data_IF_537843191353
#
_entry.id   IF_537843191353
#
_cell.length_a   1.000
_cell.length_b   1.000
_cell.length_c   1.000
_cell.angle_alpha   90.00
_cell.angle_beta   90.00
_cell.angle_gamma   90.00
#
_symmetry.space_group_name_H-M   'P 1'
#
loop_
_entity.id
_entity.type
_entity.pdbx_description
1 polymer ?
#
# COMPACT_ATOMS: atom_id res chain seq x y z
N UNK A 1 -27.38 17.21 -6.54
CA UNK A 1 -27.91 15.48 -6.45
C UNK A 1 -25.90 15.16 -6.19
N UNK A 2 -25.76 14.97 -5.31
CA UNK A 2 -24.49 13.65 -4.59
C UNK A 2 -24.49 12.27 -5.43
N UNK A 3 -23.46 12.38 -6.47
CA UNK A 3 -23.01 10.75 -6.43
C UNK A 3 -22.48 9.82 -5.61
N UNK A 4 -22.65 9.25 -5.23
CA UNK A 4 -22.15 7.89 -4.14
C UNK A 4 -21.36 7.19 -4.97
N UNK A 5 -19.83 7.06 -5.05
CA UNK A 5 -19.23 6.23 -4.53
C UNK A 5 -19.12 4.64 -3.36
N UNK A 6 -19.86 4.18 -4.27
CA UNK A 6 -19.50 2.97 -3.49
C UNK A 6 -18.88 1.57 -3.76
N UNK A 7 -17.40 1.46 -2.95
CA UNK A 7 -16.09 0.28 -3.47
C UNK A 7 -16.82 -1.11 -2.85
N UNK A 8 -16.95 -1.67 -3.87
CA UNK A 8 -17.66 -2.72 -3.13
C UNK A 8 -15.84 -3.45 -3.70
N UNK A 9 -15.07 -4.26 -1.93
CA UNK A 9 -14.25 -5.00 -2.15
C UNK A 9 -15.25 -6.54 -1.72
N UNK A 10 -15.03 -7.20 -2.75
CA UNK A 10 -16.00 -8.55 -2.54
C UNK A 10 -15.45 -9.48 -3.05
N UNK A 11 -15.22 -10.65 -2.01
CA UNK A 11 -14.96 -12.21 -2.15
C UNK A 11 -16.05 -12.42 -2.31
N UNK A 12 -17.09 -12.85 -3.10
CA UNK A 12 -18.65 -13.14 -3.59
C UNK A 12 -18.11 -15.08 -3.61
N UNK A 13 -17.63 -15.41 -3.86
CA UNK A 13 -17.51 -17.00 -4.08
C UNK A 13 -17.90 -17.30 -2.56
N UNK A 14 -19.38 -18.10 -2.75
CA UNK A 14 -19.74 -19.19 -1.58
C UNK A 14 -18.62 -20.12 -0.92
N UNK A 15 -18.05 -19.49 -0.18
CA UNK A 15 -17.45 -20.59 0.81
C UNK A 15 -18.83 -20.60 2.39
N UNK A 16 -19.01 -22.09 2.84
CA UNK A 16 -19.92 -21.61 3.70
C UNK A 16 -20.15 -20.84 4.61
N UNK A 17 -21.61 -20.16 4.94
CA UNK A 17 -21.63 -18.84 5.55
C UNK A 17 -22.80 -17.96 4.68
N UNK A 18 -22.90 -16.93 6.15
CA UNK A 18 -24.10 -16.08 5.83
C UNK A 18 -23.04 -14.80 5.10
N UNK A 19 -23.57 -14.03 4.13
CA UNK A 19 -23.17 -12.80 3.96
C UNK A 19 -24.05 -11.57 5.37
N UNK A 20 -22.84 -10.86 5.76
CA UNK A 20 -23.20 -9.83 6.75
C UNK A 20 -22.72 -8.65 5.60
N UNK A 21 -23.59 -7.26 6.13
CA UNK A 21 -23.10 -6.21 5.56
C UNK A 21 -22.90 -5.37 6.78
N UNK A 22 -21.43 -4.37 7.13
CA UNK A 22 -21.07 -3.58 8.01
C UNK A 22 -20.60 -2.27 7.71
N UNK A 23 -21.10 -1.46 8.34
CA UNK A 23 -21.16 0.36 8.04
C UNK A 23 -20.79 0.82 8.62
N UNK A 24 -19.74 1.83 8.47
CA UNK A 24 -19.25 2.67 9.50
C UNK A 24 -19.63 4.21 8.68
N UNK A 25 -19.87 5.21 9.72
CA UNK A 25 -20.08 6.57 9.55
C UNK A 25 -18.16 6.97 9.67
N UNK A 26 -17.80 7.62 8.78
CA UNK A 26 -16.24 7.98 9.44
C UNK A 26 -15.63 8.50 10.56
N UNK A 27 -14.82 7.94 11.38
CA UNK A 27 -14.74 8.20 12.97
C UNK A 27 -15.99 7.21 13.73
N UNK A 28 -16.36 6.65 13.59
CA UNK A 28 -17.25 5.67 14.46
C UNK A 28 -17.03 4.61 14.86
N UNK A 29 -17.66 3.73 15.53
CA UNK A 29 -17.45 2.13 15.35
C UNK A 29 -18.70 1.71 14.36
N UNK A 30 -17.44 0.60 13.69
CA UNK A 30 -18.45 -0.15 12.94
C UNK A 30 -19.83 -0.88 13.25
N UNK A 31 -20.89 -1.09 12.84
CA UNK A 31 -22.04 -1.65 12.69
C UNK A 31 -22.74 -2.72 11.51
N UNK A 32 -23.21 -3.54 12.06
CA UNK A 32 -23.96 -4.55 11.05
C UNK A 32 -25.23 -3.40 10.44
N UNK A 33 -25.38 -3.96 9.68
CA UNK A 33 -26.60 -3.04 8.31
C UNK A 33 -27.41 -3.92 8.30
N UNK A 34 -29.06 -3.75 8.14
CA UNK A 34 -29.76 -4.54 7.78
C UNK A 34 -29.54 -4.60 6.21
N UNK A 35 -29.56 -6.11 5.05
CA UNK A 35 -29.92 -6.29 3.89
C UNK A 35 -31.21 -6.50 3.46
N UNK A 36 -32.18 -5.60 3.02
CA UNK A 36 -33.68 -5.60 2.87
C UNK A 36 -33.62 -6.29 1.10
N UNK A 37 -34.06 -7.22 1.13
CA UNK A 37 -34.87 -7.26 -0.79
C UNK A 37 -35.66 -6.41 -0.90
N UNK A 38 -35.23 -6.45 -1.99
CA UNK A 38 -36.90 -5.42 -2.67
C UNK A 38 -37.59 -6.32 -3.37
N UNK A 39 -39.01 -6.14 -2.92
CA UNK A 39 -40.36 -6.74 -3.54
C UNK A 39 -40.91 -6.40 -5.34
N UNK A 40 -39.86 -5.25 -5.80
CA UNK A 40 -39.99 -4.89 -6.84
C UNK A 40 -38.73 -5.59 -7.96
N UNK A 41 -37.64 -5.35 -7.26
CA UNK A 41 -36.87 -5.94 -7.69
C UNK A 41 -35.77 -6.98 -7.19
N UNK A 42 -36.19 -8.10 -7.85
CA UNK A 42 -35.95 -9.79 -6.39
C UNK A 42 -34.26 -9.74 -6.83
N UNK A 43 -33.36 -9.59 -7.08
CA UNK A 43 -31.95 -9.12 -7.35
C UNK A 43 -31.05 -8.32 -7.07
N UNK A 44 -32.37 -7.16 -6.41
CA UNK A 44 -31.60 -5.78 -5.77
C UNK A 44 -31.86 -6.06 -4.25
N UNK A 45 -30.94 -5.50 -3.60
CA UNK A 45 -30.61 -5.79 -2.48
C UNK A 45 -30.52 -4.01 -1.75
N UNK A 46 -31.12 -3.94 -0.76
CA UNK A 46 -30.98 -2.55 -0.43
C UNK A 46 -30.19 -2.26 1.57
N UNK A 47 -29.45 -1.29 1.91
CA UNK A 47 -28.49 -1.24 2.78
C UNK A 47 -29.51 0.01 3.63
N UNK A 48 -30.20 -0.24 4.30
CA UNK A 48 -30.23 0.89 5.40
C UNK A 48 -29.21 1.28 6.15
N UNK A 49 -28.41 2.57 5.62
CA UNK A 49 -27.58 3.35 6.51
C UNK A 49 -28.14 4.13 7.36
N UNK A 50 -27.05 4.34 8.72
CA UNK A 50 -27.83 5.02 9.45
C UNK A 50 -27.53 6.67 8.91
N UNK A 51 -28.35 7.31 9.53
CA UNK A 51 -28.63 8.85 9.08
C UNK A 51 -27.81 9.89 9.38
N UNK A 52 -27.23 11.18 8.70
CA UNK A 52 -26.45 11.80 9.89
C UNK A 52 -25.63 11.75 9.04
N UNK A 53 -25.46 11.50 8.17
CA UNK A 53 -23.94 11.29 7.60
C UNK A 53 -23.83 11.37 5.52
N UNK A 54 -22.87 11.97 5.09
CA UNK A 54 -22.79 12.08 3.03
C UNK A 54 -21.45 11.10 3.52
N UNK A 55 -20.78 10.75 4.41
CA UNK A 55 -19.79 9.80 3.93
C UNK A 55 -19.96 8.37 4.47
N UNK A 56 -20.06 7.10 4.31
CA UNK A 56 -19.83 5.76 4.83
C UNK A 56 -18.36 4.64 3.88
N UNK A 57 -18.17 4.37 4.79
CA UNK A 57 -17.68 2.83 4.62
C UNK A 57 -18.80 1.59 4.54
N UNK A 58 -18.53 0.48 3.99
CA UNK A 58 -19.04 -0.81 3.72
C UNK A 58 -18.73 -1.58 3.30
N UNK A 59 -18.83 -2.59 4.39
CA UNK A 59 -17.95 -3.75 3.51
C UNK A 59 -18.94 -5.01 3.79
N UNK A 60 -19.09 -5.96 2.79
CA UNK A 60 -19.86 -7.19 2.62
C UNK A 60 -18.91 -8.65 3.12
N UNK A 61 -19.01 -9.01 3.91
CA UNK A 61 -18.60 -10.22 4.51
C UNK A 61 -19.11 -11.29 4.38
N UNK A 62 -18.42 -12.44 4.17
CA UNK A 62 -19.16 -13.62 4.14
C UNK A 62 -18.54 -14.14 5.61
N UNK A 63 -19.21 -14.42 6.65
CA UNK A 63 -18.96 -14.78 7.99
C UNK A 63 -19.49 -16.18 7.94
N UNK A 64 -19.00 -17.16 9.37
CA UNK A 64 -19.75 -18.28 9.40
C UNK A 64 -21.41 -17.93 10.23
N UNK A 65 -22.15 -18.36 10.07
CA UNK A 65 -23.55 -18.70 11.07
C UNK A 65 -24.08 -18.10 12.37
N UNK A 66 -22.25 -18.45 13.46
CA UNK A 66 -22.08 -18.81 14.49
C UNK A 66 -21.56 -16.99 15.27
N UNK A 67 -21.16 -16.36 14.45
CA UNK A 67 -20.34 -15.26 14.22
C UNK A 67 -21.15 -14.58 14.98
N UNK A 68 -21.03 -13.64 15.96
CA UNK A 68 -21.77 -12.33 16.68
C UNK A 68 -21.55 -10.48 15.52
N UNK A 69 -22.33 -10.34 16.03
CA UNK A 69 -22.27 -9.26 15.30
C UNK A 69 -21.08 -8.47 15.98
N UNK A 70 -20.96 -8.35 17.11
CA UNK A 70 -19.25 -7.88 17.69
C UNK A 70 -18.11 -7.97 16.80
N UNK A 71 -18.10 -9.41 16.88
CA UNK A 71 -17.00 -10.48 16.10
C UNK A 71 -17.42 -9.43 14.71
N UNK A 72 -18.08 -10.21 13.77
CA UNK A 72 -18.27 -9.37 12.60
C UNK A 72 -17.51 -8.11 12.50
N UNK A 73 -17.94 -6.85 13.20
CA UNK A 73 -17.53 -5.32 13.68
C UNK A 73 -15.79 -5.55 13.86
N UNK A 74 -15.16 -5.99 14.45
CA UNK A 74 -14.18 -6.19 14.83
C UNK A 74 -13.65 -6.70 13.40
N UNK A 75 -13.81 -7.77 12.73
CA UNK A 75 -13.22 -8.46 11.52
C UNK A 75 -13.17 -7.30 10.80
N UNK A 76 -14.59 -6.22 10.31
CA UNK A 76 -14.10 -5.04 9.86
C UNK A 76 -14.06 -3.86 10.17
N UNK A 77 -13.27 -3.97 11.30
CA UNK A 77 -12.22 -3.08 12.19
C UNK A 77 -10.82 -3.72 12.08
N UNK A 78 -10.40 -5.02 11.73
CA UNK A 78 -8.96 -5.42 11.32
C UNK A 78 -8.60 -5.40 9.59
N UNK A 79 -9.98 -5.18 9.15
CA UNK A 79 -9.86 -5.80 7.38
C UNK A 79 -10.00 -3.70 7.25
N UNK A 80 -10.40 -2.82 7.70
CA UNK A 80 -10.13 -1.24 7.79
C UNK A 80 -8.67 -1.09 8.06
N UNK A 81 -7.78 -1.89 9.17
CA UNK A 81 -6.63 -1.47 9.50
C UNK A 81 -5.95 -2.36 8.52
N UNK A 82 -6.26 -3.02 7.88
CA UNK A 82 -5.27 -3.73 6.81
C UNK A 82 -5.45 -3.52 5.42
N UNK A 83 -6.72 -2.81 5.51
CA UNK A 83 -6.64 -1.51 4.04
C UNK A 83 -6.65 -0.39 3.44
N UNK A 84 -5.82 -0.27 5.06
CA UNK A 84 -5.07 1.89 4.85
C UNK A 84 -4.18 1.62 4.26
N UNK A 85 -4.61 1.75 2.87
CA UNK A 85 -3.66 2.51 1.92
C UNK A 85 -2.88 3.95 2.12
N UNK A 86 -1.45 3.11 2.35
CA UNK A 86 -0.25 4.74 2.86
C UNK A 86 0.67 4.68 1.24
N UNK A 87 0.15 6.22 0.87
CA UNK A 87 1.06 6.37 -0.64
C UNK A 87 1.96 7.11 0.04
N UNK A 88 3.13 6.20 -0.69
CA UNK A 88 4.73 6.08 -0.25
C UNK A 88 4.85 6.50 -2.07
N UNK A 89 6.11 6.66 -1.49
CA UNK A 89 7.46 7.08 -2.76
C UNK A 89 8.92 6.33 -2.92
N UNK A 90 9.17 5.81 -3.92
CA UNK A 90 11.02 5.03 -3.41
C UNK A 90 11.85 5.93 -3.93
N UNK A 91 12.82 6.13 -3.19
CA UNK A 91 14.03 7.08 -3.05
C UNK A 91 15.40 6.12 -3.49
N UNK A 92 15.93 6.38 -4.53
CA UNK A 92 16.91 5.51 -5.11
C UNK A 92 18.34 6.77 -4.68
N UNK A 93 19.41 6.95 -4.34
CA UNK A 93 20.27 7.81 -4.15
C UNK A 93 21.75 6.89 -4.21
N UNK A 94 22.67 7.50 -4.84
CA UNK A 94 23.82 7.17 -4.86
C UNK A 94 24.75 7.56 -4.39
N UNK A 95 26.16 7.56 -3.74
CA UNK A 95 26.76 8.21 -3.24
C UNK A 95 27.99 8.79 -4.17
N UNK A 96 27.96 10.16 -3.84
CA UNK A 96 28.93 11.28 -4.31
C UNK A 96 30.59 10.43 -4.52
N UNK A 97 30.88 10.33 -3.30
CA UNK A 97 32.18 9.60 -3.08
C UNK A 97 32.65 8.37 -3.31
N UNK A 98 31.40 7.37 -3.85
CA UNK A 98 31.36 6.47 -3.84
C UNK A 98 30.50 6.08 -4.81
N UNK A 99 30.42 5.90 -6.05
CA UNK A 99 28.90 5.34 -6.63
C UNK A 99 28.62 4.28 -7.21
N UNK A 100 29.31 3.16 -6.34
CA UNK A 100 29.14 1.59 -5.80
C UNK A 100 28.22 1.73 -4.53
N UNK A 101 27.76 2.82 -4.02
CA UNK A 101 27.05 2.51 -2.23
C UNK A 101 25.69 3.69 -3.11
N UNK A 102 24.84 2.48 -2.67
CA UNK A 102 23.31 3.32 -2.71
C UNK A 102 22.76 2.83 -1.58
N UNK A 103 21.65 3.95 -1.80
CA UNK A 103 20.62 4.09 -0.29
C UNK A 103 19.48 3.94 -1.42
N UNK A 104 18.15 3.16 -0.83
CA UNK A 104 17.05 2.88 -1.03
C UNK A 104 15.63 2.93 0.15
N UNK A 105 15.10 3.97 -0.15
CA UNK A 105 14.10 4.59 0.95
C UNK A 105 12.69 4.28 0.66
N UNK A 106 11.62 3.06 0.72
CA UNK A 106 10.66 3.41 0.81
C UNK A 106 10.08 4.80 2.14
N UNK A 107 9.53 5.96 1.63
CA UNK A 107 8.77 6.69 2.54
C UNK A 107 7.72 6.99 2.21
N UNK A 108 6.67 7.87 2.87
CA UNK A 108 5.48 8.65 3.01
C UNK A 108 5.68 9.57 2.00
N UNK A 109 4.90 9.79 1.11
CA UNK A 109 4.89 10.71 0.31
C UNK A 109 5.33 12.09 0.85
N UNK A 110 4.55 12.17 2.03
CA UNK A 110 4.47 13.53 2.50
C UNK A 110 6.31 13.99 2.96
N UNK A 111 7.24 12.90 3.11
CA UNK A 111 8.19 13.14 3.81
C UNK A 111 9.62 12.72 2.66
N UNK A 112 9.55 13.03 1.52
CA UNK A 112 9.78 12.63 0.22
C UNK A 112 10.82 13.80 0.21
N UNK A 113 10.40 14.99 0.63
CA UNK A 113 11.45 16.38 0.32
C UNK A 113 12.37 16.70 1.51
N UNK A 114 11.49 15.46 3.30
CA UNK A 114 12.45 15.97 4.17
C UNK A 114 13.72 14.93 3.66
N UNK A 115 13.28 13.95 3.54
CA UNK A 115 14.30 12.28 3.08
C UNK A 115 15.29 12.68 2.64
N UNK A 116 15.09 13.43 1.07
CA UNK A 116 15.44 13.96 -0.20
C UNK A 116 17.00 14.81 0.41
N UNK A 117 16.53 15.75 1.35
CA UNK A 117 17.63 16.94 1.76
C UNK A 117 18.21 16.60 2.67
N UNK A 118 17.92 15.36 3.66
CA UNK A 118 18.61 14.05 4.49
C UNK A 118 19.97 14.02 3.89
N UNK A 119 19.60 13.09 2.85
CA UNK A 119 20.32 12.43 1.89
C UNK A 119 21.52 12.92 1.24
N UNK A 120 21.06 13.98 0.73
CA UNK A 120 22.15 14.85 -0.06
C UNK A 120 23.01 15.37 1.25
N UNK A 121 22.24 15.92 2.58
CA UNK A 121 23.47 16.41 3.69
C UNK A 121 24.47 15.43 3.49
N UNK A 122 23.89 13.98 3.56
CA UNK A 122 24.88 12.73 4.25
C UNK A 122 25.64 12.53 2.86
N UNK A 123 25.51 12.80 1.51
CA UNK A 123 26.46 12.62 0.41
C UNK A 123 26.15 11.58 -0.55
N UNK A 124 24.75 11.49 -0.21
CA UNK A 124 24.01 10.73 -1.29
C UNK A 124 22.50 11.42 -2.40
N UNK A 125 23.43 12.23 -3.07
CA UNK A 125 22.67 13.32 -3.96
C UNK A 125 22.92 13.44 -5.29
N UNK A 126 23.54 12.11 -5.86
CA UNK A 126 23.70 11.39 -7.01
C UNK A 126 22.51 10.14 -7.44
N UNK A 127 21.74 10.26 -8.74
CA UNK A 127 20.76 8.93 -8.86
C UNK A 127 19.10 9.69 -9.77
N UNK A 128 18.47 8.89 -9.58
CA UNK A 128 17.20 9.33 -10.48
C UNK A 128 16.12 10.55 -9.40
N UNK A 129 15.09 10.94 -9.97
CA UNK A 129 14.08 11.49 -9.00
C UNK A 129 13.92 10.54 -8.49
N UNK A 130 12.83 10.87 -7.45
CA UNK A 130 11.94 9.76 -6.57
C UNK A 130 10.80 9.05 -7.35
N UNK A 131 10.05 7.97 -6.87
CA UNK A 131 9.56 7.32 -8.04
C UNK A 131 7.85 7.93 -8.39
N UNK A 132 7.10 7.67 -9.15
CA UNK A 132 5.98 8.08 -8.87
C UNK A 132 5.42 7.45 -7.81
N UNK A 133 4.31 8.07 -6.35
CA UNK A 133 3.52 7.81 -6.03
C UNK A 133 2.69 6.40 -6.02
N UNK A 134 2.14 5.46 -5.02
CA UNK A 134 1.68 4.63 -5.42
C UNK A 134 1.17 4.02 -3.74
N UNK A 135 0.03 3.54 -3.68
CA UNK A 135 -0.62 2.92 -2.76
C UNK A 135 -0.11 1.59 -2.12
N UNK A 136 0.49 1.56 -0.80
CA UNK A 136 1.12 0.47 -0.25
C UNK A 136 0.24 -0.14 1.31
N UNK A 137 -0.41 -0.94 1.20
CA UNK A 137 -0.99 -1.72 2.40
C UNK A 137 0.18 -2.10 3.68
N UNK A 138 -0.29 -2.07 4.88
CA UNK A 138 0.87 -2.13 5.99
C UNK A 138 0.88 -4.09 5.93
N UNK A 139 2.48 -4.44 5.84
CA UNK A 139 2.90 -5.72 5.91
C UNK A 139 3.16 -6.13 4.38
N UNK A 140 2.82 -5.56 3.40
CA UNK A 140 2.66 -5.61 1.86
C UNK A 140 4.39 -5.31 1.44
N UNK A 141 4.60 -6.29 0.63
CA UNK A 141 6.38 -6.53 0.39
C UNK A 141 6.33 -5.91 -1.02
N UNK A 142 7.03 -4.89 -0.98
CA UNK A 142 7.30 -3.90 -2.17
C UNK A 142 9.05 -4.49 -3.15
N UNK A 143 8.62 -5.16 -4.32
CA UNK A 143 9.58 -5.51 -5.10
C UNK A 143 10.57 -4.85 -5.73
N UNK A 144 11.84 -4.49 -5.66
CA UNK A 144 12.70 -3.45 -6.91
C UNK A 144 13.74 -4.49 -7.59
N UNK A 145 13.78 -4.19 -8.27
CA UNK A 145 14.60 -4.87 -9.43
C UNK A 145 15.32 -3.83 -10.10
N UNK A 146 16.65 -4.49 -9.83
CA UNK A 146 17.22 -3.47 -10.70
C UNK A 146 17.63 -4.36 -12.21
N UNK A 147 17.23 -4.02 -13.78
CA UNK A 147 17.11 -4.30 -14.81
C UNK A 147 18.57 -4.11 -15.38
N UNK A 148 18.82 -4.91 -16.82
CA UNK A 148 20.51 -4.53 -17.19
C UNK A 148 21.20 -4.99 -16.14
N UNK A 149 22.89 -3.71 -16.86
CA UNK A 149 23.92 -4.13 -16.22
C UNK A 149 24.25 -4.01 -14.63
N UNK A 150 23.59 -3.78 -14.12
CA UNK A 150 23.76 -3.47 -12.42
C UNK A 150 22.64 -4.66 -11.67
N UNK A 151 23.29 -5.23 -10.41
CA UNK A 151 23.17 -5.84 -9.18
C UNK A 151 23.29 -5.56 -8.42
N UNK A 152 22.44 -5.80 -7.44
CA UNK A 152 23.19 -5.78 -5.66
C UNK A 152 24.09 -6.66 -5.59
N UNK A 153 25.20 -6.23 -5.14
CA UNK A 153 26.51 -7.22 -4.54
C UNK A 153 26.09 -8.46 -3.62
N UNK A 154 24.95 -8.21 -2.58
CA UNK A 154 24.59 -9.59 -1.82
C UNK A 154 23.40 -9.75 -2.25
N UNK A 155 22.21 -9.72 -3.55
CA UNK A 155 21.43 -10.42 -3.36
C UNK A 155 21.62 -10.63 -4.79
N UNK A 156 22.72 -10.53 -5.45
CA UNK A 156 23.37 -10.71 -7.00
C UNK A 156 21.84 -10.13 -7.89
N UNK A 157 21.54 -11.00 -8.66
CA UNK A 157 20.00 -10.85 -9.84
C UNK A 157 18.99 -11.10 -9.08
N UNK A 158 18.84 -11.42 -7.72
CA UNK A 158 17.66 -11.23 -6.61
C UNK A 158 16.88 -9.86 -6.59
N UNK A 159 16.00 -9.58 -6.61
CA UNK A 159 15.11 -8.32 -6.69
C UNK A 159 15.45 -8.16 -4.89
N UNK A 160 15.26 -7.03 -4.62
CA UNK A 160 15.34 -6.43 -3.14
C UNK A 160 13.64 -6.63 -2.73
N UNK A 161 13.56 -7.14 -1.56
CA UNK A 161 12.26 -7.65 -1.06
C UNK A 161 11.91 -6.49 0.24
N UNK A 162 11.79 -5.61 0.15
CA UNK A 162 11.32 -4.79 1.10
C UNK A 162 9.63 -4.38 1.91
N UNK A 163 9.52 -4.95 2.79
CA UNK A 163 8.22 -5.28 3.72
C UNK A 163 7.88 -3.64 3.93
N UNK A 164 6.58 -3.45 3.70
CA UNK A 164 6.52 -1.65 4.19
C UNK A 164 5.58 -1.84 5.40
N UNK A 165 6.08 -1.18 6.53
CA UNK A 165 5.22 -1.13 7.76
C UNK A 165 4.98 0.40 8.13
N UNK A 166 3.53 0.91 7.99
CA UNK A 166 2.99 2.06 8.46
C UNK A 166 3.57 2.91 9.49
N UNK A 167 3.81 2.36 10.57
CA UNK A 167 4.45 2.44 11.80
C UNK A 167 5.59 3.02 11.72
N UNK A 168 6.64 2.81 11.17
CA UNK A 168 7.90 3.34 10.50
C UNK A 168 8.14 4.17 9.96
N UNK A 169 9.17 4.97 10.37
CA UNK A 169 9.10 6.53 9.82
C UNK A 169 9.94 6.20 8.40
N UNK A 170 10.72 5.54 8.15
CA UNK A 170 10.87 4.75 6.49
C UNK A 170 11.57 3.55 6.86
N UNK A 171 11.83 2.68 6.04
CA UNK A 171 12.24 1.58 5.63
C UNK A 171 13.19 1.59 4.58
N UNK A 172 14.51 1.82 4.78
CA UNK A 172 16.14 1.76 4.60
C UNK A 172 16.81 0.52 4.51
N UNK A 173 17.28 0.33 2.79
CA UNK A 173 18.18 -0.25 2.30
C UNK A 173 19.36 0.29 1.83
N UNK A 174 20.50 -0.41 2.22
CA UNK A 174 22.05 0.49 1.79
C UNK A 174 22.86 -0.92 1.79
N UNK A 175 23.10 -0.57 0.42
CA UNK A 175 24.01 -1.74 -0.37
C UNK A 175 25.04 -1.41 -1.35
N UNK A 176 25.69 -2.36 -2.17
CA UNK A 176 26.82 -2.34 -2.71
C UNK A 176 26.32 -2.29 -4.37
N UNK A 177 26.46 -1.52 -5.18
CA UNK A 177 26.14 -2.48 -6.90
C UNK A 177 27.35 -2.75 -7.45
N UNK A 178 27.28 -3.70 -8.30
CA UNK A 178 28.32 -4.37 -8.89
C UNK A 178 27.35 -4.26 -10.52
N UNK A 179 28.50 -3.64 -11.59
CA UNK A 179 28.68 -3.63 -12.43
C UNK A 179 28.92 -4.64 -13.34
N UNK A 180 28.35 -5.67 -14.43
CA UNK A 180 28.36 -6.84 -14.75
C UNK A 180 29.38 -6.31 -15.74
N UNK A 181 29.23 -5.11 -16.93
CA UNK A 181 29.73 -5.05 -17.60
C UNK A 181 30.83 -3.61 -17.56
N UNK A 182 32.08 -4.02 -17.04
CA UNK A 182 32.87 -3.14 -16.71
C UNK A 182 33.27 -1.84 -17.72
N UNK A 183 32.90 -1.84 -19.27
CA UNK A 183 33.08 -1.10 -20.41
C UNK A 183 32.08 0.41 -19.83
N UNK A 184 30.73 0.30 -18.90
CA UNK A 184 30.05 1.17 -18.03
C UNK A 184 30.28 1.49 -17.05
N UNK A 185 31.48 0.66 -16.24
CA UNK A 185 31.90 2.03 -14.85
C UNK A 185 31.97 3.10 -14.53
N UNK A 186 31.01 3.63 -14.02
CA UNK A 186 31.36 5.13 -13.53
C UNK A 186 29.90 5.75 -13.98
N UNK A 187 28.84 4.97 -14.24
CA UNK A 187 27.61 5.58 -15.15
C UNK A 187 26.91 5.79 -13.73
N UNK A 188 25.97 6.47 -13.49
CA UNK A 188 24.82 7.05 -12.48
C UNK A 188 23.41 6.64 -12.74
N UNK A 189 23.25 5.94 -11.68
CA UNK A 189 21.47 5.66 -12.13
C UNK A 189 20.85 7.02 -12.08
N UNK A 190 19.90 6.71 -13.53
CA UNK A 190 19.60 8.13 -14.01
C UNK A 190 18.21 8.46 -14.15
N UNK A 191 17.75 7.20 -14.23
CA UNK A 191 16.23 7.07 -14.37
C UNK A 191 15.26 5.70 -13.36
N UNK A 192 13.90 5.61 -13.39
CA UNK A 192 13.08 4.67 -13.29
C UNK A 192 12.97 3.89 -14.45
N UNK A 193 12.86 2.26 -14.50
CA UNK A 193 12.01 2.12 -15.79
C UNK A 193 10.62 1.42 -15.41
N UNK A 194 9.74 2.24 -16.32
CA UNK A 194 8.68 2.24 -16.51
C UNK A 194 7.79 0.83 -16.80
#
# INVERSE_FOLDING_TARGET
MGSMNITFSTDFEKKEGTICVVSKVTGKSWEVVPVEESEEHPKARFLKLPSGSDKYQVFGLVVPDSMSDEDVCKEAEIREGLNCVTNVSIICRQKHSNPHEVIIECVKSENVDTTMKYLDSIGYNDGPAESAEFGVVDGEVIEIKFESNLYFERLKRSPLRMPFYKDLKSQRYFEHLVVVNKSEQGRHITSWIS
#
